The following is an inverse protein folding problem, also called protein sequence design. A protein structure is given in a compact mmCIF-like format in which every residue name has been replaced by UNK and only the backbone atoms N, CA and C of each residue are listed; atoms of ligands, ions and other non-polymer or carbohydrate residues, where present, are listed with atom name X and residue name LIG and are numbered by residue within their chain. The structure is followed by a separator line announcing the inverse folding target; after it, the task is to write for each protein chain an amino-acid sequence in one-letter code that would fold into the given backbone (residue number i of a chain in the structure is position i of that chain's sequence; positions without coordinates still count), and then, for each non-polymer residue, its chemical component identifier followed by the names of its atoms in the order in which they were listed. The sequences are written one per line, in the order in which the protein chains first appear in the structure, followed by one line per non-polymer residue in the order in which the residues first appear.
data_IF_175181075204
#
_entry.id   IF_175181075204
#
_cell.length_a   1.000
_cell.length_b   1.000
_cell.length_c   1.000
_cell.angle_alpha   90.00
_cell.angle_beta   90.00
_cell.angle_gamma   90.00
#
_symmetry.space_group_name_H-M   'P 1'
#
loop_
_entity.id
_entity.type
_entity.pdbx_description
1 polymer ?
#
# COMPACT_ATOMS: atom_id res chain seq x y z
N UNK A 1 -9.62 1.46 -9.08
CA UNK A 1 -9.35 0.13 -8.44
C UNK A 1 -8.85 -0.98 -8.74
N UNK A 2 -10.17 -1.16 -9.67
CA UNK A 2 -10.58 -2.97 -10.63
C UNK A 2 -10.35 -2.82 -12.26
N UNK A 3 -9.99 -1.58 -12.65
CA UNK A 3 -9.73 -1.17 -14.14
C UNK A 3 -8.32 -1.63 -14.29
N UNK A 4 -7.39 -1.62 -13.10
CA UNK A 4 -6.10 -1.94 -13.84
C UNK A 4 -5.64 -3.46 -13.22
N UNK A 5 -6.17 -3.62 -12.28
CA UNK A 5 -5.57 -5.26 -12.09
C UNK A 5 -5.38 -6.11 -12.83
N UNK A 6 -6.09 -6.01 -14.34
CA UNK A 6 -5.79 -6.46 -15.64
C UNK A 6 -4.52 -6.39 -16.52
N UNK A 7 -3.69 -5.32 -15.79
CA UNK A 7 -2.31 -4.94 -16.89
C UNK A 7 -1.34 -5.57 -16.06
N UNK A 8 -1.58 -6.47 -14.77
CA UNK A 8 -0.26 -7.22 -14.24
C UNK A 8 0.27 -8.17 -14.90
N UNK A 9 -0.79 -8.67 -15.30
CA UNK A 9 -0.63 -10.24 -16.26
C UNK A 9 0.11 -10.26 -17.07
N UNK A 10 0.61 -9.01 -18.05
CA UNK A 10 1.72 -8.82 -18.99
C UNK A 10 2.90 -9.17 -18.74
N UNK A 11 3.00 -8.24 -17.28
CA UNK A 11 4.40 -7.64 -17.33
C UNK A 11 5.32 -8.27 -15.86
N UNK A 12 5.21 -9.49 -15.91
CA UNK A 12 5.65 -10.36 -14.48
C UNK A 12 6.18 -10.17 -12.95
N UNK A 13 4.80 -8.81 -12.76
CA UNK A 13 4.91 -7.89 -11.59
C UNK A 13 3.89 -9.27 -11.02
N UNK A 14 4.58 -9.17 -9.39
CA UNK A 14 3.64 -9.46 -8.34
C UNK A 14 2.99 -7.89 -7.86
N UNK A 15 1.42 -8.68 -7.37
CA UNK A 15 0.96 -7.54 -7.04
C UNK A 15 0.44 -7.55 -5.55
N UNK A 16 1.44 -6.56 -4.79
CA UNK A 16 1.30 -6.76 -3.12
C UNK A 16 0.37 -5.36 -2.16
N UNK A 17 -0.63 -5.75 -1.31
CA UNK A 17 -1.12 -4.82 -0.76
C UNK A 17 -0.51 -5.08 1.02
N UNK A 18 -0.70 -3.95 1.43
CA UNK A 18 -0.86 -3.97 2.79
C UNK A 18 -1.52 -4.50 3.50
N UNK A 19 -1.94 -4.99 4.63
CA UNK A 19 -2.83 -5.76 5.08
C UNK A 19 -4.01 -4.93 5.73
N UNK A 20 -3.49 -3.44 6.06
CA UNK A 20 -4.42 -2.05 6.18
C UNK A 20 -5.37 -1.99 5.47
N UNK A 21 -4.84 -2.01 3.95
CA UNK A 21 -5.55 -1.43 3.03
C UNK A 21 -6.90 -2.73 2.84
N UNK A 22 -6.52 -3.15 3.50
CA UNK A 22 -8.22 -4.42 3.34
C UNK A 22 -9.53 -3.07 4.19
N UNK A 23 -8.72 -2.59 5.67
CA UNK A 23 -9.62 -2.25 6.01
C UNK A 23 -9.62 -0.30 5.68
N UNK A 24 -9.10 0.10 5.11
CA UNK A 24 -9.07 1.48 4.60
C UNK A 24 -10.17 0.77 3.37
N UNK A 25 -10.04 0.28 2.84
CA UNK A 25 -11.01 -0.04 1.04
C UNK A 25 -12.68 -0.41 1.61
N UNK A 26 -12.76 -0.81 2.96
CA UNK A 26 -13.72 -0.81 3.61
C UNK A 26 -14.81 -0.22 4.24
N UNK A 27 -16.03 0.28 3.69
CA UNK A 27 -17.23 0.83 4.25
C UNK A 27 -18.19 0.20 3.99
N UNK A 28 -18.92 0.85 5.00
CA UNK A 28 -20.43 0.17 4.99
C UNK A 28 -21.26 0.07 3.39
N UNK A 29 -21.04 0.48 2.24
CA UNK A 29 -21.05 0.14 0.76
C UNK A 29 -20.03 -0.82 0.40
N UNK A 30 -19.53 -1.11 0.62
CA UNK A 30 -18.63 -2.39 0.57
C UNK A 30 -19.13 -4.18 -0.24
N UNK A 31 -18.63 -3.93 -1.47
CA UNK A 31 -19.27 -5.43 -2.05
C UNK A 31 -17.78 -6.19 -1.21
N UNK A 32 -18.22 -7.16 -0.07
CA UNK A 32 -17.91 -7.82 0.31
C UNK A 32 -17.31 -9.64 -0.56
N UNK A 33 -18.06 -9.97 -1.29
CA UNK A 33 -17.71 -10.80 -2.29
C UNK A 33 -17.10 -10.49 -3.10
N UNK A 34 -17.02 -9.13 -3.96
CA UNK A 34 -15.76 -8.76 -4.83
C UNK A 34 -14.89 -8.02 -4.19
N UNK A 35 -14.74 -8.01 -2.94
CA UNK A 35 -13.62 -7.58 -1.97
C UNK A 35 -12.46 -8.43 -2.34
N UNK A 36 -13.27 -10.11 -1.57
CA UNK A 36 -12.84 -10.93 -1.53
C UNK A 36 -12.42 -11.62 -3.01
N UNK A 37 -13.22 -11.47 -3.72
CA UNK A 37 -12.10 -11.96 -5.14
C UNK A 37 -10.93 -11.50 -5.72
N UNK A 38 -10.95 -9.64 -5.06
CA UNK A 38 -9.56 -9.21 -5.52
C UNK A 38 -8.37 -9.57 -4.45
N UNK A 39 -9.03 -10.04 -3.67
CA UNK A 39 -7.63 -10.04 -2.10
C UNK A 39 -7.39 -12.11 -2.49
N UNK A 40 -8.15 -12.55 -2.99
CA UNK A 40 -7.61 -13.85 -3.81
C UNK A 40 -6.74 -13.54 -4.49
N UNK A 41 -6.58 -12.79 -5.30
CA UNK A 41 -5.60 -12.21 -6.77
C UNK A 41 -4.43 -11.71 -6.02
N UNK A 42 -4.15 -11.49 -5.16
CA UNK A 42 -2.84 -10.50 -4.34
C UNK A 42 -2.12 -11.11 -3.50
N UNK A 43 -0.92 -10.98 -3.29
CA UNK A 43 -0.40 -11.24 -2.38
C UNK A 43 -0.27 -10.30 -1.05
N UNK A 44 -1.16 -10.45 0.24
CA UNK A 44 -1.22 -9.48 1.27
C UNK A 44 -0.32 -9.42 2.50
N UNK A 45 1.05 -8.30 3.00
CA UNK A 45 1.88 -8.46 3.55
C UNK A 45 1.14 -7.72 5.00
N UNK A 46 1.18 -8.99 6.39
CA UNK A 46 1.08 -8.62 7.10
C UNK A 46 1.64 -7.42 8.13
N UNK A 47 1.00 -6.73 8.51
CA UNK A 47 1.61 -5.33 9.52
C UNK A 47 1.92 -6.17 11.21
N UNK A 48 2.94 -6.72 10.95
CA UNK A 48 3.62 -7.06 12.24
C UNK A 48 3.90 -6.14 13.24
N UNK A 49 4.47 -6.03 14.46
CA UNK A 49 5.16 -5.36 15.20
C UNK A 49 6.08 -4.51 14.93
N UNK A 50 7.10 -5.37 14.16
CA UNK A 50 8.35 -4.56 13.59
C UNK A 50 7.90 -3.72 12.36
N UNK A 51 6.93 -4.21 11.80
CA UNK A 51 6.16 -3.69 10.58
C UNK A 51 5.54 -2.22 10.86
N UNK A 52 5.09 -1.91 11.71
CA UNK A 52 4.20 -0.97 12.32
C UNK A 52 5.68 -0.05 13.34
N UNK A 53 6.55 -1.05 13.64
CA UNK A 53 7.76 0.39 14.12
C UNK A 53 8.20 0.91 13.00
N UNK A 54 8.27 0.25 12.01
CA UNK A 54 9.18 0.69 10.40
C UNK A 54 8.46 1.99 9.96
N UNK A 55 7.24 1.53 9.76
CA UNK A 55 5.97 2.73 9.60
C UNK A 55 6.10 3.69 10.17
N UNK A 56 6.00 3.42 11.82
CA UNK A 56 6.29 4.49 12.95
C UNK A 56 7.64 5.98 12.27
N UNK A 57 8.63 5.10 12.30
CA UNK A 57 9.84 5.84 11.99
C UNK A 57 9.41 6.08 10.46
N UNK A 58 8.92 5.79 9.22
CA UNK A 58 8.90 6.21 8.16
C UNK A 58 7.79 7.83 8.72
N UNK A 59 7.13 7.78 9.79
CA UNK A 59 6.06 9.22 9.75
C UNK A 59 6.94 10.00 10.53
N UNK A 60 8.18 9.68 11.66
CA UNK A 60 8.83 10.48 11.86
C UNK A 60 9.46 11.08 11.31
N UNK A 61 10.28 10.45 10.44
CA UNK A 61 11.22 11.31 9.12
C UNK A 61 10.73 11.79 8.19
N UNK A 62 9.00 11.66 7.82
CA UNK A 62 8.77 12.85 7.20
C UNK A 62 7.51 13.93 8.13
N UNK A 63 8.15 13.65 9.68
CA UNK A 63 7.59 14.71 10.18
C UNK A 63 5.77 15.01 10.19
N UNK A 64 5.33 13.59 9.81
CA UNK A 64 3.82 13.43 9.57
C UNK A 64 3.53 12.68 11.47
N UNK A 65 2.12 12.88 11.28
CA UNK A 65 1.65 12.37 12.60
C UNK A 65 0.65 11.27 12.23
N UNK A 66 1.02 10.08 13.19
CA UNK A 66 0.13 8.79 13.04
C UNK A 66 -1.46 8.70 12.68
N UNK A 67 -1.93 9.71 13.37
CA UNK A 67 -3.34 9.46 13.91
C UNK A 67 -3.97 9.71 12.55
N UNK A 68 -3.21 10.30 11.54
CA UNK A 68 -3.67 10.92 10.11
C UNK A 68 -3.07 10.23 9.19
N UNK A 69 -1.98 9.28 8.86
CA UNK A 69 -0.96 8.69 8.39
C UNK A 69 -1.04 7.37 8.55
N UNK A 70 -1.62 6.56 9.57
CA UNK A 70 -0.86 5.72 10.13
C UNK A 70 -1.13 4.47 8.87
N UNK A 71 -2.19 4.21 8.19
CA UNK A 71 -2.18 3.44 6.75
C UNK A 71 -1.39 3.75 5.56
N UNK A 72 -1.27 4.92 5.57
CA UNK A 72 -0.23 5.26 4.52
C UNK A 72 1.34 4.88 4.77
N UNK A 73 1.37 5.04 5.83
CA UNK A 73 2.91 4.75 6.28
C UNK A 73 3.18 2.90 6.37
N UNK A 74 2.09 2.38 6.85
CA UNK A 74 1.59 0.85 6.79
C UNK A 74 2.11 0.40 5.36
N UNK A 75 1.65 1.14 4.38
CA UNK A 75 1.35 0.63 2.77
C UNK A 75 2.92 1.10 2.29
N UNK A 76 3.34 2.31 3.01
CA UNK A 76 4.60 2.44 2.37
C UNK A 76 6.28 2.00 2.70
N UNK A 77 6.05 1.10 4.17
CA UNK A 77 6.66 0.10 4.46
C UNK A 77 6.87 -1.19 4.10
N UNK A 78 5.58 -1.71 3.68
CA UNK A 78 5.35 -2.83 2.70
C UNK A 78 6.02 -2.69 1.66
N UNK A 79 5.60 -1.84 1.11
CA UNK A 79 6.49 -1.56 -0.25
C UNK A 79 8.06 -1.19 -0.15
N UNK A 80 8.24 -0.75 0.64
CA UNK A 80 9.77 -0.37 1.02
C UNK A 80 11.00 -2.19 1.25
N UNK A 81 10.07 -2.63 1.86
CA UNK A 81 10.44 -3.51 2.15
C UNK A 81 10.88 -5.39 1.05
N UNK A 82 9.77 -4.68 -0.13
CA UNK A 82 9.65 -5.62 -1.14
C UNK A 82 11.11 -5.70 -1.90
N UNK A 83 11.82 -6.60 -2.23
CA UNK A 83 13.00 -6.53 -3.31
C UNK A 83 12.43 -6.11 -4.38
N UNK A 84 13.64 -4.76 -4.73
CA UNK A 84 13.22 -4.07 -6.03
C UNK A 84 13.48 -5.07 -7.73
N UNK A 85 12.98 -3.88 -8.45
CA UNK A 85 12.04 -2.68 -8.50
C UNK A 85 10.81 -2.78 -7.88
N UNK A 86 10.67 -1.68 -7.76
CA UNK A 86 9.08 -1.50 -6.44
C UNK A 86 8.29 0.02 -7.19
N UNK A 87 7.13 -0.09 -7.53
CA UNK A 87 6.08 0.83 -7.51
C UNK A 87 4.74 0.61 -6.69
N UNK A 88 4.43 2.12 -6.42
CA UNK A 88 3.25 2.12 -5.78
C UNK A 88 2.33 2.96 -7.00
N UNK A 89 1.01 2.61 -6.67
CA UNK A 89 -0.12 2.84 -7.74
C UNK A 89 -1.22 3.24 -6.48
N UNK A 90 -1.10 4.84 -6.58
CA UNK A 90 -1.93 5.55 -5.72
C UNK A 90 -2.66 6.68 -6.19
N UNK A 91 -3.94 7.20 -5.17
CA UNK A 91 -4.20 8.56 -5.74
C UNK A 91 -4.03 9.26 -4.83
N UNK A 92 -3.20 9.44 -3.29
CA UNK A 92 -2.83 10.18 -2.80
C UNK A 92 -0.83 9.97 -2.97
N UNK A 93 -1.06 10.84 -3.83
CA UNK A 93 0.89 10.92 -4.63
C UNK A 93 1.51 11.68 -3.80
N UNK A 94 1.32 12.53 -3.22
CA UNK A 94 2.54 13.34 -2.54
C UNK A 94 2.11 13.02 -1.14
N UNK A 95 1.18 11.94 -0.75
CA UNK A 95 1.82 10.97 0.98
C UNK A 95 2.57 10.09 0.93
N UNK A 96 2.61 9.44 -0.63
CA UNK A 96 3.38 8.62 -0.92
C UNK A 96 4.58 8.51 -0.79
N UNK A 97 4.96 9.79 -1.67
CA UNK A 97 6.41 10.49 -2.10
C UNK A 97 6.81 11.18 -0.46
N UNK A 98 6.24 11.70 0.17
CA UNK A 98 6.81 12.12 1.72
C UNK A 98 7.63 11.19 2.27
N UNK A 99 6.30 9.36 2.44
CA UNK A 99 6.57 8.72 3.18
C UNK A 99 7.69 7.37 2.41
N UNK A 100 7.51 7.34 0.87
CA UNK A 100 8.85 6.67 0.66
C UNK A 100 9.74 7.49 0.04
N UNK A 101 10.04 8.58 -0.31
CA UNK A 101 11.43 9.58 -0.99
C UNK A 101 11.19 9.13 -2.34
N UNK A 102 12.74 8.84 -2.42
CA UNK A 102 12.85 8.38 -3.96
C UNK A 102 13.41 6.89 -3.95
N UNK A 103 12.99 5.87 -2.70
CA UNK A 103 13.21 4.65 -2.45
C UNK A 103 12.08 3.46 -3.55
N UNK A 104 10.98 4.46 -3.95
CA UNK A 104 9.64 3.53 -4.60
C UNK A 104 9.15 4.58 -5.70
N UNK A 105 9.03 3.90 -6.83
CA UNK A 105 8.36 4.73 -7.84
C UNK A 105 7.47 5.21 -7.39
N UNK A 106 6.68 6.50 -7.37
CA UNK A 106 5.24 6.67 -7.26
C UNK A 106 4.49 7.04 -8.64
N UNK A 107 3.06 6.09 -8.88
CA UNK A 107 2.52 6.63 -10.06
C UNK A 107 1.04 6.65 -10.17
N UNK A 108 0.62 8.15 -10.25
CA UNK A 108 -0.41 8.43 -9.75
C UNK A 108 -1.58 7.96 -10.63
N UNK A 109 -3.00 7.91 -9.71
CA UNK A 109 -3.94 7.76 -10.88
C UNK A 109 -5.25 8.41 -10.61
#
# INVERSE_FOLDING_TARGET
MLARLRVYNDIDAELVISANTIVEVTSAKTNLPRLRWVLSRVRIEPVTKAAAQAAAELLKQAALHGHKYAIDATVAEAALRQPGPVAIVTSDYDDMRKLCRDRVRIVAI
#
